data_IF_601335766810
#
_entry.id   IF_601335766810
#
_cell.length_a   1.000
_cell.length_b   1.000
_cell.length_c   1.000
_cell.angle_alpha   90.00
_cell.angle_beta   90.00
_cell.angle_gamma   90.00
#
_symmetry.space_group_name_H-M   'P 1'
#
loop_
_entity.id
_entity.type
_entity.pdbx_description
1 polymer ?
#
# COMPACT_ATOMS: atom_id res chain seq x y z
N UNK A 1 3.61 -28.17 -46.06
CA UNK A 1 2.08 -27.53 -45.02
C UNK A 1 2.43 -28.74 -44.05
N UNK A 2 2.50 -27.83 -42.66
CA UNK A 2 2.10 -28.76 -41.50
C UNK A 2 0.96 -29.40 -41.30
N UNK A 3 0.74 -30.85 -41.21
CA UNK A 3 -0.32 -31.78 -41.39
C UNK A 3 -1.50 -30.83 -40.07
N UNK A 4 -2.42 -31.19 -40.07
CA UNK A 4 -3.56 -30.41 -39.02
C UNK A 4 -3.42 -30.87 -37.38
N UNK A 5 -2.82 -32.68 -37.75
CA UNK A 5 -2.43 -32.99 -36.20
C UNK A 5 -1.02 -32.28 -35.70
N UNK A 6 0.03 -31.87 -36.35
CA UNK A 6 0.70 -31.57 -35.67
C UNK A 6 0.80 -29.58 -35.34
N UNK A 7 0.09 -29.14 -35.65
CA UNK A 7 -0.41 -27.71 -35.03
C UNK A 7 -1.91 -27.91 -34.27
N UNK A 8 -2.48 -29.28 -33.81
CA UNK A 8 -3.21 -29.47 -32.93
C UNK A 8 -2.30 -29.78 -31.92
N UNK A 9 -1.26 -30.71 -32.38
CA UNK A 9 0.21 -31.17 -30.96
C UNK A 9 0.82 -29.94 -30.39
N UNK A 10 1.27 -28.66 -31.29
CA UNK A 10 1.87 -27.77 -30.89
C UNK A 10 1.06 -26.53 -30.16
N UNK A 11 -0.53 -26.79 -30.28
CA UNK A 11 -1.46 -25.82 -29.58
C UNK A 11 -1.20 -26.15 -27.90
N UNK A 12 -1.74 -28.04 -27.80
CA UNK A 12 -1.54 -28.53 -26.68
C UNK A 12 -0.36 -28.57 -26.26
N UNK A 13 0.91 -28.45 -26.79
CA UNK A 13 2.07 -28.11 -26.38
C UNK A 13 2.09 -26.49 -25.79
N UNK A 14 1.98 -25.60 -26.45
CA UNK A 14 1.42 -24.28 -25.75
C UNK A 14 0.55 -24.16 -24.58
N UNK A 15 -0.36 -24.69 -24.74
CA UNK A 15 -1.56 -24.74 -23.31
C UNK A 15 -0.70 -25.17 -22.47
N UNK A 16 -0.34 -26.69 -22.50
CA UNK A 16 0.26 -27.36 -21.33
C UNK A 16 1.60 -26.44 -20.67
N UNK A 17 2.28 -25.96 -21.41
CA UNK A 17 3.37 -25.08 -21.14
C UNK A 17 2.43 -23.42 -20.51
N UNK A 18 1.41 -23.35 -21.39
CA UNK A 18 0.71 -21.71 -20.62
C UNK A 18 0.27 -22.41 -19.21
N UNK A 19 -0.49 -23.25 -18.90
CA UNK A 19 -1.05 -23.81 -17.77
C UNK A 19 0.46 -24.36 -16.48
N UNK A 20 1.19 -24.77 -17.10
CA UNK A 20 2.48 -25.32 -16.33
C UNK A 20 3.28 -23.74 -16.10
N UNK A 21 2.99 -22.76 -17.23
CA UNK A 21 3.62 -21.43 -16.14
C UNK A 21 2.68 -20.82 -15.42
N UNK A 22 1.55 -20.80 -15.41
CA UNK A 22 0.51 -20.38 -14.49
C UNK A 22 0.85 -20.47 -13.01
N UNK A 23 2.24 -19.67 -12.91
CA UNK A 23 2.89 -19.49 -11.44
C UNK A 23 1.53 -19.19 -10.68
N UNK A 24 1.24 -20.35 -9.46
CA UNK A 24 0.27 -20.41 -8.65
C UNK A 24 0.41 -19.01 -7.90
N UNK A 25 0.53 -17.68 -8.43
CA UNK A 25 0.76 -16.68 -7.56
C UNK A 25 -0.36 -16.40 -6.52
N UNK A 26 0.06 -16.59 -5.28
CA UNK A 26 -0.46 -16.01 -3.93
C UNK A 26 -2.19 -15.34 -4.43
N UNK A 27 -3.07 -15.11 -4.24
CA UNK A 27 -4.02 -14.43 -4.17
C UNK A 27 -3.73 -13.28 -3.08
N UNK A 28 -3.22 -13.96 -2.21
CA UNK A 28 -2.88 -12.94 -1.28
C UNK A 28 -1.58 -12.65 -1.01
N UNK A 29 -0.78 -10.61 -0.95
CA UNK A 29 0.04 -9.85 -1.22
C UNK A 29 0.58 -9.90 0.40
N UNK A 30 -0.30 -10.16 1.02
CA UNK A 30 0.30 -9.52 2.67
C UNK A 30 -0.43 -10.57 3.91
N UNK A 31 -0.01 -10.93 4.27
CA UNK A 31 -0.91 -12.11 5.33
C UNK A 31 0.24 -11.68 6.65
N UNK A 32 -0.46 -11.60 7.82
CA UNK A 32 -0.12 -11.52 9.26
C UNK A 32 -0.86 -12.23 10.00
N UNK A 33 -0.34 -12.71 10.91
CA UNK A 33 -0.46 -14.13 11.62
C UNK A 33 -0.04 -13.21 13.29
N UNK A 34 -1.00 -13.38 14.25
CA UNK A 34 -0.84 -13.04 15.59
C UNK A 34 -0.04 -11.50 15.92
N UNK A 35 0.43 -11.07 15.29
CA UNK A 35 1.59 -9.71 15.17
C UNK A 35 1.36 -8.94 16.33
N UNK A 36 2.37 -8.76 16.90
CA UNK A 36 2.27 -7.80 18.49
C UNK A 36 3.27 -7.18 18.55
N UNK A 37 3.19 -6.10 19.15
CA UNK A 37 4.50 -5.26 19.37
C UNK A 37 4.13 -4.57 20.85
N UNK A 38 4.88 -4.58 21.46
CA UNK A 38 5.33 -4.23 23.20
C UNK A 38 6.37 -3.51 23.09
N UNK A 39 6.12 -2.04 23.61
CA UNK A 39 7.36 -1.38 24.06
C UNK A 39 7.33 -1.09 25.87
N UNK A 40 8.04 -1.47 26.66
CA UNK A 40 8.38 -0.98 27.85
C UNK A 40 7.05 -1.40 28.69
N UNK A 41 6.23 -2.72 28.30
CA UNK A 41 5.45 -3.08 28.72
C UNK A 41 3.88 -2.69 28.10
N UNK A 42 3.85 -1.93 27.58
CA UNK A 42 2.87 -0.88 26.59
C UNK A 42 2.40 -2.06 25.61
N UNK A 43 1.69 -2.71 25.05
CA UNK A 43 0.95 -3.26 23.54
C UNK A 43 0.89 -1.72 22.69
N UNK A 44 1.25 -1.76 21.63
CA UNK A 44 1.19 -0.55 20.72
C UNK A 44 0.37 -1.51 19.63
N UNK A 45 0.76 -2.72 19.61
CA UNK A 45 0.00 -3.94 18.35
C UNK A 45 -0.19 -5.26 19.49
N UNK A 46 -1.26 -5.73 19.47
CA UNK A 46 -1.96 -6.25 20.37
C UNK A 46 -2.72 -7.56 19.08
N UNK A 47 -1.87 -8.79 19.09
CA UNK A 47 -2.35 -10.22 18.14
C UNK A 47 -2.97 -9.71 17.15
N UNK A 48 -2.77 -8.72 16.05
CA UNK A 48 -3.22 -8.30 15.25
C UNK A 48 -3.18 -9.91 13.42
N UNK A 49 -3.91 -10.30 13.22
CA UNK A 49 -4.13 -11.23 12.21
C UNK A 49 -5.08 -10.59 11.01
N UNK A 50 -4.68 -10.58 9.74
CA UNK A 50 -5.37 -10.12 8.59
C UNK A 50 -4.59 -10.33 7.38
N UNK A 51 -5.31 -10.30 6.22
CA UNK A 51 -5.10 -10.74 4.49
C UNK A 51 -5.03 -9.51 4.11
N UNK A 52 -4.31 -9.05 3.03
CA UNK A 52 -3.88 -8.05 1.48
C UNK A 52 -4.13 -9.04 0.36
N UNK A 53 -5.70 -8.85 -0.23
CA UNK A 53 -5.77 -9.11 -1.47
C UNK A 53 -4.56 -9.10 -2.15
N UNK A 54 -4.32 -9.65 -3.76
CA UNK A 54 -3.64 -8.97 -4.87
C UNK A 54 -4.46 -7.90 -5.73
N UNK A 55 -4.42 -7.33 -6.09
CA UNK A 55 -4.60 -6.07 -6.53
C UNK A 55 -6.00 -5.09 -6.27
N UNK A 56 -6.00 -5.47 -4.31
CA UNK A 56 -6.91 -4.57 -3.95
C UNK A 56 -5.91 -3.45 -3.31
N UNK A 57 -7.24 -2.34 -3.29
CA UNK A 57 -7.18 -1.27 -2.58
C UNK A 57 -7.46 -1.55 -0.89
N UNK A 58 -6.73 -1.69 -0.07
CA UNK A 58 -7.01 -2.16 1.38
C UNK A 58 -6.91 -0.74 2.36
N UNK A 59 -7.46 -0.49 3.60
CA UNK A 59 -7.10 0.17 4.58
C UNK A 59 -6.82 -0.02 5.86
N UNK A 60 -5.60 0.46 6.46
CA UNK A 60 -5.82 0.38 8.01
C UNK A 60 -6.23 1.60 8.75
N UNK A 61 -7.45 1.99 8.97
CA UNK A 61 -8.25 3.00 9.78
C UNK A 61 -8.40 2.91 11.44
N UNK A 62 -8.06 3.94 12.03
CA UNK A 62 -8.29 4.01 13.15
C UNK A 62 -7.73 5.41 13.66
N UNK A 63 -7.96 6.01 15.19
CA UNK A 63 -7.40 7.15 15.82
C UNK A 63 -5.60 7.40 15.80
N UNK A 64 -5.57 8.01 16.60
CA UNK A 64 -4.10 8.88 16.65
C UNK A 64 -3.96 7.55 17.92
N UNK A 65 -2.71 7.05 17.69
CA UNK A 65 -2.12 6.17 18.79
C UNK A 65 -2.93 4.07 18.77
N UNK A 66 -3.80 4.15 17.71
CA UNK A 66 -4.28 2.78 17.38
C UNK A 66 -3.78 2.11 17.30
N UNK A 67 -2.20 2.30 16.74
CA UNK A 67 -1.65 1.29 16.41
C UNK A 67 -0.48 1.14 14.87
N UNK A 68 -1.58 2.15 13.95
CA UNK A 68 -1.45 2.16 12.29
C UNK A 68 0.50 2.13 11.72
N UNK A 69 0.90 3.49 12.77
CA UNK A 69 2.20 3.24 12.28
C UNK A 69 3.39 2.48 12.43
N UNK A 70 2.95 1.73 13.90
CA UNK A 70 3.51 1.08 14.36
C UNK A 70 3.33 -0.63 13.59
N UNK A 71 2.08 -0.98 13.00
CA UNK A 71 1.79 -1.55 11.77
C UNK A 71 2.24 -1.88 10.69
N UNK A 72 2.08 -0.62 10.03
CA UNK A 72 3.30 -0.03 8.83
C UNK A 72 4.60 -0.04 8.72
N UNK A 73 5.08 0.35 10.11
CA UNK A 73 6.85 0.01 10.43
C UNK A 73 7.37 -1.70 10.37
N UNK A 74 6.32 -2.65 10.83
CA UNK A 74 6.91 -3.75 11.06
C UNK A 74 6.60 -4.51 9.42
N UNK A 75 5.14 -4.39 8.65
CA UNK A 75 5.12 -4.65 7.66
C UNK A 75 6.54 -4.26 6.58
N UNK A 76 7.24 -2.78 7.05
CA UNK A 76 8.20 -1.93 5.77
C UNK A 76 9.92 -3.05 6.63
N UNK A 77 9.43 -3.59 7.50
CA UNK A 77 10.32 -4.06 7.91
C UNK A 77 11.35 -3.21 8.63
N UNK A 78 10.93 -2.13 8.71
CA UNK A 78 11.47 -1.13 9.83
C UNK A 78 11.69 -1.11 11.39
N UNK A 79 10.85 -2.15 12.14
CA UNK A 79 10.42 -2.72 13.47
C UNK A 79 10.48 -3.79 13.17
N UNK A 80 11.51 -4.76 14.22
CA UNK A 80 11.13 -5.88 14.47
C UNK A 80 9.85 -6.41 15.58
N UNK A 81 8.65 -7.35 15.21
CA UNK A 81 7.37 -7.09 15.75
C UNK A 81 8.08 -8.11 17.57
N UNK A 82 7.74 -8.15 18.20
CA UNK A 82 7.58 -8.58 19.40
C UNK A 82 7.41 -10.10 19.46
N UNK A 83 6.12 -10.45 18.69
CA UNK A 83 5.68 -11.98 18.43
C UNK A 83 4.78 -11.97 16.49
N UNK A 84 4.03 -12.78 16.29
CA UNK A 84 3.75 -13.29 15.18
C UNK A 84 4.73 -13.15 14.12
N UNK A 85 4.03 -13.54 12.45
CA UNK A 85 4.71 -13.77 11.65
C UNK A 85 4.00 -12.67 10.02
N UNK A 86 4.86 -12.44 9.16
CA UNK A 86 4.72 -10.97 8.62
C UNK A 86 4.96 -11.86 7.07
N UNK A 87 4.18 -12.32 6.21
CA UNK A 87 4.72 -12.81 4.73
C UNK A 87 4.25 -11.63 3.96
N UNK A 88 4.67 -11.21 2.99
CA UNK A 88 4.50 -10.46 2.24
C UNK A 88 5.21 -10.76 0.39
N UNK A 89 4.29 -10.92 -0.26
CA UNK A 89 4.66 -11.41 -1.85
C UNK A 89 5.00 -12.64 -1.60
N UNK A 90 4.40 -13.54 -0.94
CA UNK A 90 5.18 -15.07 -0.67
C UNK A 90 6.48 -15.28 0.10
N UNK A 91 6.86 -13.90 0.97
CA UNK A 91 8.00 -14.35 1.55
C UNK A 91 7.78 -14.13 2.90
N UNK A 92 8.71 -14.56 3.69
CA UNK A 92 8.75 -13.75 5.43
C UNK A 92 9.38 -12.81 5.36
N UNK A 93 8.88 -11.43 5.83
CA UNK A 93 9.50 -10.34 5.95
C UNK A 93 10.42 -10.16 7.19
N UNK A 94 10.75 -10.96 8.28
CA UNK A 94 11.95 -11.31 9.44
C UNK A 94 13.34 -11.91 8.56
N UNK A 95 12.87 -12.90 7.47
CA UNK A 95 14.16 -13.48 7.64
C UNK A 95 14.59 -13.43 5.66
N UNK A 96 13.68 -13.27 4.97
CA UNK A 96 13.94 -12.94 3.29
C UNK A 96 13.15 -11.83 3.09
N UNK A 97 13.22 -10.40 3.80
CA UNK A 97 13.18 -8.96 3.42
C UNK A 97 13.57 -8.49 1.94
N UNK A 98 14.67 -8.86 1.70
CA UNK A 98 15.30 -8.77 0.27
C UNK A 98 14.84 -9.10 -0.48
N UNK A 99 13.62 -10.74 -0.58
CA UNK A 99 13.18 -10.59 -1.87
C UNK A 99 11.93 -9.78 -2.33
N UNK A 100 11.47 -9.23 -0.90
CA UNK A 100 10.40 -8.18 -1.05
C UNK A 100 10.39 -6.25 -1.19
N UNK A 101 11.55 -6.03 -0.93
CA UNK A 101 11.65 -4.54 -0.98
C UNK A 101 11.94 -4.18 -2.12
N UNK A 102 12.44 -5.07 -2.98
CA UNK A 102 13.13 -4.30 -4.77
C UNK A 102 11.48 -4.00 -4.85
N UNK A 103 10.47 -4.90 -4.80
CA UNK A 103 8.75 -5.29 -5.16
C UNK A 103 7.97 -4.07 -4.93
N UNK A 104 8.16 -3.65 -3.62
CA UNK A 104 7.06 -2.69 -2.83
C UNK A 104 8.02 -0.99 -2.48
N UNK A 105 7.49 -0.30 -2.08
CA UNK A 105 7.39 0.95 -2.00
C UNK A 105 6.77 1.62 -0.68
N UNK A 106 6.94 2.73 -0.30
CA UNK A 106 6.67 3.46 0.62
C UNK A 106 6.66 5.04 0.02
N UNK A 107 5.24 5.65 0.95
CA UNK A 107 4.66 6.78 0.87
C UNK A 107 4.64 7.75 2.28
N UNK A 108 4.90 8.41 3.33
CA UNK A 108 4.36 9.38 4.26
C UNK A 108 4.57 10.49 3.61
N UNK A 109 3.74 11.66 4.26
CA UNK A 109 4.31 13.06 4.27
C UNK A 109 5.40 13.40 5.22
N UNK A 110 5.31 12.47 5.83
CA UNK A 110 6.60 12.61 7.40
C UNK A 110 8.07 11.87 7.03
N UNK A 111 8.21 11.70 5.65
CA UNK A 111 9.46 11.10 4.97
C UNK A 111 9.74 12.43 3.73
N UNK A 112 10.32 12.92 4.10
CA UNK A 112 11.29 14.00 3.18
C UNK A 112 11.88 13.79 2.11
N UNK A 113 12.25 14.13 0.74
CA UNK A 113 13.44 13.96 -0.11
C UNK A 113 13.96 15.17 0.31
N UNK A 114 15.66 15.24 0.17
CA UNK A 114 16.34 16.27 0.13
C UNK A 114 15.92 17.53 -0.39
N UNK A 115 15.59 18.57 -0.26
CA UNK A 115 15.31 20.00 -0.25
C UNK A 115 15.88 20.96 -1.60
N UNK A 116 17.54 20.42 -1.05
CA UNK A 116 18.69 20.64 -2.10
C UNK A 116 18.74 20.55 -3.43
N UNK A 117 18.35 19.16 -3.60
CA UNK A 117 18.75 18.45 -4.80
C UNK A 117 17.23 18.84 -5.64
N UNK A 118 17.76 18.72 -6.95
CA UNK A 118 16.34 19.04 -7.86
C UNK A 118 15.60 18.04 -7.75
N UNK A 119 14.18 18.05 -8.50
CA UNK A 119 13.85 16.63 -8.93
C UNK A 119 14.04 15.47 -9.47
N UNK A 120 15.21 16.04 -10.52
CA UNK A 120 15.61 15.15 -11.08
C UNK A 120 16.81 14.18 -10.71
N UNK A 121 17.55 15.16 -10.11
CA UNK A 121 18.84 14.11 -8.59
C UNK A 121 17.61 13.68 -7.58
N UNK A 122 16.74 14.36 -7.07
CA UNK A 122 16.17 13.10 -6.06
C UNK A 122 15.65 11.62 -7.05
N UNK A 123 14.92 11.71 -7.83
CA UNK A 123 14.32 10.58 -8.62
C UNK A 123 15.55 9.22 -9.17
N UNK A 124 16.88 9.81 -9.51
CA UNK A 124 17.91 9.49 -10.13
C UNK A 124 18.17 8.63 -8.58
N UNK A 125 18.38 9.07 -7.83
CA UNK A 125 19.05 8.73 -6.36
C UNK A 125 18.10 7.65 -5.92
N UNK A 126 16.93 7.91 -6.04
CA UNK A 126 16.10 6.27 -5.77
C UNK A 126 15.78 5.61 -6.84
N UNK A 127 15.53 5.54 -7.81
CA UNK A 127 15.99 4.76 -9.18
C UNK A 127 17.40 3.82 -9.22
N UNK A 128 18.38 4.47 -8.64
CA UNK A 128 20.01 3.71 -8.40
C UNK A 128 19.36 2.77 -7.55
N UNK A 129 19.03 3.46 -6.11
CA UNK A 129 18.52 2.45 -4.86
C UNK A 129 18.02 1.08 -5.05
N UNK A 130 17.15 0.94 -6.01
CA UNK A 130 16.21 0.23 -6.80
C UNK A 130 17.04 -0.67 -7.53
N UNK A 131 17.95 -0.02 -8.07
CA UNK A 131 19.03 -0.93 -9.50
C UNK A 131 18.24 -1.37 -10.46
N UNK A 132 17.69 -0.02 -10.66
CA UNK A 132 16.95 0.08 -11.82
C UNK A 132 18.01 0.24 -13.33
N UNK A 133 17.70 -0.51 -14.49
CA UNK A 133 17.82 -0.01 -15.55
C UNK A 133 17.47 1.14 -16.06
N UNK A 134 18.36 1.82 -16.98
CA UNK A 134 17.86 2.54 -17.91
C UNK A 134 17.29 3.71 -16.77
N UNK A 135 17.76 4.42 -15.85
CA UNK A 135 17.30 5.47 -15.05
C UNK A 135 16.66 6.84 -15.60
N UNK A 136 17.42 7.65 -16.58
CA UNK A 136 16.98 8.54 -17.23
C UNK A 136 15.91 8.55 -17.54
N UNK A 137 15.58 7.41 -18.50
CA UNK A 137 13.91 6.76 -19.19
C UNK A 137 13.15 6.58 -17.98
N UNK A 138 13.40 6.25 -16.82
CA UNK A 138 12.38 5.73 -15.96
C UNK A 138 11.82 6.85 -15.35
N UNK A 139 12.84 8.08 -15.05
CA UNK A 139 12.67 9.15 -14.33
C UNK A 139 11.90 10.13 -15.60
N UNK A 140 12.17 10.03 -16.79
CA UNK A 140 11.28 10.69 -17.60
C UNK A 140 9.75 10.39 -17.56
N UNK A 141 9.70 8.88 -17.52
CA UNK A 141 8.42 8.31 -17.47
C UNK A 141 7.68 8.63 -16.63
N UNK A 142 7.88 8.62 -15.66
CA UNK A 142 7.33 8.91 -13.76
C UNK A 142 6.98 9.92 -13.91
N UNK A 143 8.25 11.27 -14.37
CA UNK A 143 7.56 12.17 -13.81
C UNK A 143 6.97 12.82 -15.58
N UNK A 144 6.97 12.26 -16.59
CA UNK A 144 5.43 12.80 -17.14
C UNK A 144 4.26 12.00 -16.82
N UNK A 145 4.13 10.54 -16.38
CA UNK A 145 2.93 10.57 -15.51
C UNK A 145 2.31 11.62 -14.57
N UNK A 146 3.41 11.44 -13.61
CA UNK A 146 3.11 12.40 -12.58
C UNK A 146 3.25 14.55 -13.25
N UNK A 147 2.91 14.38 -14.28
CA UNK A 147 3.12 15.90 -14.75
C UNK A 147 3.75 16.93 -14.16
N UNK A 148 5.07 16.41 -13.82
CA UNK A 148 6.02 17.34 -13.03
C UNK A 148 7.68 16.94 -14.15
N UNK A 149 7.14 16.81 -15.24
CA UNK A 149 8.46 16.91 -16.44
C UNK A 149 9.06 18.75 -16.12
N UNK A 150 8.11 19.37 -16.66
CA UNK A 150 8.93 20.70 -16.17
C UNK A 150 9.19 21.50 -14.73
N UNK A 151 9.21 20.75 -13.81
CA UNK A 151 9.82 20.47 -12.39
C UNK A 151 11.12 19.78 -12.74
N UNK A 152 11.66 19.36 -13.54
CA UNK A 152 12.70 18.25 -13.39
C UNK A 152 13.53 19.02 -12.54
N UNK A 153 14.35 20.47 -13.47
CA UNK A 153 15.55 20.70 -12.80
C UNK A 153 15.46 21.87 -11.75
N UNK A 154 13.82 21.67 -10.98
CA UNK A 154 13.97 22.64 -9.82
C UNK A 154 14.50 21.88 -8.94
N UNK A 155 14.76 22.44 -7.77
CA UNK A 155 14.82 21.99 -6.18
C UNK A 155 13.95 21.81 -5.94
N UNK A 156 13.03 20.50 -5.07
CA UNK A 156 12.57 20.38 -4.56
C UNK A 156 12.23 21.22 -3.65
N UNK A 157 12.97 21.71 -2.82
CA UNK A 157 12.39 22.89 -1.69
C UNK A 157 11.78 24.11 -1.73
N UNK A 158 11.80 24.18 -3.41
CA UNK A 158 10.82 25.42 -3.81
C UNK A 158 9.40 25.17 -4.95
N UNK A 159 9.18 23.81 -5.07
CA UNK A 159 8.02 23.47 -5.36
C UNK A 159 6.98 23.73 -3.88
N UNK A 160 5.76 24.17 -4.73
CA UNK A 160 4.42 24.05 -3.86
C UNK A 160 4.21 22.78 -3.23
N UNK A 161 3.23 22.87 -2.59
CA UNK A 161 2.63 21.49 -1.86
C UNK A 161 2.23 20.44 -2.52
N UNK A 162 1.92 21.11 -3.71
CA UNK A 162 0.93 19.94 -4.53
C UNK A 162 1.98 19.61 -5.70
N UNK A 163 3.11 20.15 -5.55
CA UNK A 163 4.06 20.09 -6.70
C UNK A 163 5.34 18.78 -5.93
N UNK A 164 5.22 19.15 -4.73
CA UNK A 164 6.20 18.38 -3.60
C UNK A 164 5.31 16.69 -3.57
N UNK A 165 3.98 16.58 -3.49
CA UNK A 165 3.05 15.57 -3.50
C UNK A 165 3.59 14.53 -4.92
N UNK A 166 3.19 15.55 -6.22
CA UNK A 166 3.44 14.84 -7.09
C UNK A 166 4.44 14.06 -7.30
N UNK A 167 6.16 15.02 -6.88
CA UNK A 167 7.00 14.48 -6.52
C UNK A 167 7.55 12.70 -5.65
N UNK A 168 6.24 13.05 -4.66
CA UNK A 168 6.49 12.18 -3.49
C UNK A 168 5.81 10.97 -4.23
N UNK A 169 4.74 11.07 -4.86
CA UNK A 169 4.16 10.45 -5.48
C UNK A 169 5.01 9.54 -6.99
N UNK A 170 5.83 10.24 -7.52
CA UNK A 170 6.58 9.89 -8.59
C UNK A 170 7.97 8.80 -7.88
N UNK A 171 8.45 9.38 -6.70
CA UNK A 171 9.37 8.81 -6.10
C UNK A 171 9.03 7.26 -5.52
N UNK A 172 7.72 7.43 -5.25
CA UNK A 172 7.13 5.72 -4.74
C UNK A 172 6.63 5.01 -5.67
N UNK A 173 6.20 5.50 -6.93
CA UNK A 173 6.02 4.89 -8.44
C UNK A 173 7.13 4.28 -8.85
N UNK A 174 8.65 4.69 -8.13
CA UNK A 174 10.18 4.66 -9.50
C UNK A 174 10.25 3.53 -9.64
N UNK A 175 10.05 2.38 -8.91
CA UNK A 175 10.45 1.07 -9.23
C UNK A 175 8.92 0.59 -9.87
N UNK A 176 8.07 0.82 -9.98
CA UNK A 176 6.79 0.09 -10.40
C UNK A 176 6.43 -1.17 -9.42
N UNK A 177 5.92 -0.84 -8.58
CA UNK A 177 6.12 -1.75 -6.77
C UNK A 177 4.47 -2.71 -7.19
N UNK A 178 4.73 -3.48 -6.97
CA UNK A 178 3.87 -4.50 -6.80
C UNK A 178 3.11 -4.62 -5.35
N UNK A 179 3.35 -3.99 -4.56
CA UNK A 179 2.98 -3.47 -3.15
C UNK A 179 3.66 -2.02 -2.94
N UNK A 180 2.77 -1.12 -2.88
CA UNK A 180 2.79 0.29 -2.10
C UNK A 180 1.61 0.47 -1.16
N UNK A 181 2.72 0.93 0.14
CA UNK A 181 1.97 1.24 1.02
C UNK A 181 2.45 2.61 1.41
N UNK A 182 1.28 3.69 1.77
CA UNK A 182 0.94 4.63 1.93
C UNK A 182 0.42 4.64 3.42
N UNK A 183 1.21 6.22 3.81
CA UNK A 183 0.73 6.48 5.21
C UNK A 183 0.39 8.03 4.91
N UNK A 184 -1.51 8.34 4.96
CA UNK A 184 -1.57 9.64 5.18
C UNK A 184 -1.39 10.37 3.45
N UNK A 185 -1.45 9.50 2.87
CA UNK A 185 -1.40 9.80 1.24
C UNK A 185 -1.44 11.40 0.78
N UNK A 186 -2.88 11.73 1.23
CA UNK A 186 -3.40 12.88 1.34
C UNK A 186 -3.84 13.79 1.87
N UNK A 187 -3.12 13.40 3.70
CA UNK A 187 -3.14 14.12 4.45
C UNK A 187 -2.43 15.63 4.20
N UNK A 188 -2.75 16.77 4.24
CA UNK A 188 -2.32 18.44 4.16
C UNK A 188 -2.22 18.70 2.84
N UNK A 189 -2.93 18.17 2.15
CA UNK A 189 -3.34 18.55 1.01
C UNK A 189 -4.61 19.42 0.79
N UNK A 190 -4.69 20.24 -0.35
CA UNK A 190 -5.61 21.21 -0.60
C UNK A 190 -6.65 20.03 -1.35
N UNK A 191 -8.24 20.42 -1.37
CA UNK A 191 -9.07 19.74 -2.00
C UNK A 191 -8.46 19.02 -3.36
N UNK A 192 -8.41 20.12 -4.41
CA UNK A 192 -8.06 19.81 -5.62
C UNK A 192 -6.72 18.63 -5.96
N UNK A 193 -5.24 19.18 -5.10
CA UNK A 193 -4.27 17.82 -5.10
C UNK A 193 -4.44 16.81 -4.74
N UNK A 194 -5.73 16.81 -3.48
CA UNK A 194 -6.11 15.54 -3.05
C UNK A 194 -6.78 14.68 -3.89
N UNK A 195 -7.96 14.82 -4.87
CA UNK A 195 -8.58 14.38 -5.80
C UNK A 195 -7.62 14.26 -6.71
N UNK A 196 -6.93 14.53 -7.17
CA UNK A 196 -5.88 14.54 -8.02
C UNK A 196 -4.69 13.27 -7.77
N UNK A 197 -4.82 13.33 -6.29
CA UNK A 197 -3.60 12.13 -5.95
C UNK A 197 -4.37 10.75 -5.71
N UNK A 198 -5.57 10.84 -5.52
CA UNK A 198 -6.82 9.54 -5.16
C UNK A 198 -6.96 9.18 -6.85
N UNK A 199 -7.12 9.90 -7.95
CA UNK A 199 -7.44 9.14 -9.37
C UNK A 199 -6.61 8.79 -9.45
N UNK A 200 -5.29 9.27 -9.47
CA UNK A 200 -3.91 9.20 -10.07
C UNK A 200 -3.37 7.38 -9.23
N UNK A 201 -3.45 7.27 -7.79
CA UNK A 201 -3.82 6.26 -7.11
C UNK A 201 -4.42 4.93 -7.85
N UNK A 202 -5.56 5.35 -7.84
CA UNK A 202 -6.96 4.33 -8.40
C UNK A 202 -5.84 3.91 -9.88
N UNK A 203 -6.12 5.07 -10.84
CA UNK A 203 -5.37 4.79 -12.31
C UNK A 203 -4.21 4.03 -12.12
N UNK A 204 -3.53 4.19 -10.90
CA UNK A 204 -1.99 3.17 -11.14
C UNK A 204 -2.42 1.86 -10.92
N UNK A 205 -3.14 1.38 -9.96
CA UNK A 205 -3.65 0.13 -9.20
C UNK A 205 -4.62 -0.02 -10.80
N UNK A 206 -5.73 0.37 -10.86
CA UNK A 206 -6.16 -0.41 -12.52
C UNK A 206 -4.96 -0.88 -13.68
N UNK A 207 -4.25 -0.05 -13.46
CA UNK A 207 -3.62 -0.16 -15.15
C UNK A 207 -2.62 -1.25 -14.52
N UNK A 208 -1.89 -1.12 -13.67
CA UNK A 208 -1.04 -2.34 -13.31
C UNK A 208 -1.17 -3.58 -12.15
N UNK A 209 -2.55 -3.70 -12.00
CA UNK A 209 -2.97 -4.36 -11.08
C UNK A 209 -2.19 -4.41 -9.52
N UNK A 210 -1.26 -3.35 -9.35
CA UNK A 210 -0.56 -3.48 -8.19
C UNK A 210 -1.45 -3.21 -6.93
N UNK A 211 -1.21 -3.36 -5.47
CA UNK A 211 -1.60 -3.92 -4.36
C UNK A 211 -1.57 -2.67 -3.53
N UNK A 212 -2.36 -1.89 -3.04
CA UNK A 212 -2.40 -0.69 -1.99
C UNK A 212 -2.79 -1.36 -0.93
N UNK A 213 -1.58 -1.09 -0.03
CA UNK A 213 -2.45 -0.64 1.63
C UNK A 213 -2.08 0.90 2.27
N UNK A 214 -3.47 1.74 2.40
CA UNK A 214 -3.04 2.54 3.08
C UNK A 214 -4.00 2.94 4.33
N UNK A 215 -2.60 3.96 5.14
CA UNK A 215 -3.25 4.06 6.70
C UNK A 215 -3.97 5.81 6.28
N UNK A 216 -5.22 5.72 6.65
CA UNK A 216 -5.67 6.72 6.66
C UNK A 216 -6.57 7.42 7.77
N UNK A 217 -6.89 8.27 8.12
CA UNK A 217 -8.01 8.63 9.17
C UNK A 217 -9.03 9.92 8.41
N UNK A 218 -8.97 9.61 7.13
CA UNK A 218 -9.66 9.96 6.54
C UNK A 218 -11.35 9.35 5.61
N UNK A 219 -11.85 9.73 6.18
CA UNK A 219 -13.15 8.21 6.35
C UNK A 219 -13.59 8.51 4.44
N UNK A 220 -13.78 9.62 3.84
CA UNK A 220 -14.25 9.73 2.45
C UNK A 220 -13.80 9.62 1.90
N UNK A 221 -12.42 9.43 1.48
CA UNK A 221 -10.94 9.11 1.21
C UNK A 221 -10.96 7.33 0.79
N UNK A 222 -11.34 6.87 2.36
CA UNK A 222 -11.27 5.20 2.31
C UNK A 222 -12.72 4.69 1.79
N UNK A 223 -13.63 5.33 1.76
CA UNK A 223 -14.95 5.20 1.48
C UNK A 223 -14.76 4.99 -0.30
N UNK A 224 -14.26 6.16 -0.79
CA UNK A 224 -14.54 6.33 -2.68
C UNK A 224 -12.84 5.17 -2.77
N UNK A 225 -12.07 4.66 -2.21
CA UNK A 225 -11.35 4.05 -2.96
C UNK A 225 -10.70 2.56 -2.75
N UNK A 226 -11.34 2.28 -1.10
CA UNK A 226 -11.06 1.32 -0.93
C UNK A 226 -11.91 -0.06 -1.11
N UNK A 227 -11.46 -1.31 -1.57
CA UNK A 227 -12.12 -2.70 -1.32
C UNK A 227 -12.72 -3.36 -0.09
N UNK A 228 -11.44 -2.81 0.87
CA UNK A 228 -11.42 -3.06 2.07
C UNK A 228 -10.83 -2.54 3.37
N UNK A 229 -11.62 -2.64 4.00
CA UNK A 229 -11.24 -1.74 5.55
C UNK A 229 -11.32 -2.46 6.31
N UNK A 230 -9.94 -2.32 7.50
CA UNK A 230 -9.20 -2.85 8.46
C UNK A 230 -9.39 -1.69 10.01
N UNK A 231 -10.51 -1.67 10.63
CA UNK A 231 -11.12 -1.06 11.62
C UNK A 231 -9.90 -0.87 12.94
N UNK A 232 -8.95 -0.63 12.87
CA UNK A 232 -7.60 -0.31 13.98
C UNK A 232 -8.30 0.65 15.16
N UNK A 233 -8.15 -0.04 16.61
CA UNK A 233 -8.38 0.89 18.04
C UNK A 233 -7.57 -0.15 18.91
N UNK A 234 -6.91 0.69 20.12
CA UNK A 234 -6.29 0.38 20.93
C UNK A 234 -5.29 -0.78 21.07
N UNK A 235 -4.37 -1.04 19.47
CA UNK A 235 -3.77 -1.79 18.79
C UNK A 235 -4.20 -2.97 18.33
N UNK A 236 -5.62 -3.46 18.15
CA UNK A 236 -6.14 -4.27 17.90
C UNK A 236 -7.28 -4.09 16.80
N UNK A 237 -7.46 -5.08 15.74
CA UNK A 237 -8.54 -4.74 14.33
C UNK A 237 -9.83 -5.05 15.05
N UNK A 238 -10.95 -3.82 15.15
CA UNK A 238 -11.90 -4.34 15.84
C UNK A 238 -13.59 -4.92 14.64
N UNK A 239 -13.18 -4.51 13.34
CA UNK A 239 -13.76 -5.16 12.06
C UNK A 239 -13.16 -4.89 11.09
N UNK A 240 -13.81 -5.86 10.03
CA UNK A 240 -12.93 -5.35 8.62
C UNK A 240 -13.83 -5.72 7.53
N UNK A 241 -14.25 -5.39 6.68
CA UNK A 241 -14.93 -5.52 5.28
C UNK A 241 -14.60 -4.23 5.10
N UNK A 242 -15.46 -4.26 3.68
CA UNK A 242 -16.13 -3.48 2.13
C UNK A 242 -16.39 -2.18 2.77
N UNK A 243 -16.21 -1.00 2.53
CA UNK A 243 -17.10 0.09 3.59
C UNK A 243 -18.15 0.00 3.10
N UNK A 244 -19.21 -0.22 2.46
CA UNK A 244 -20.64 -0.67 2.19
C UNK A 244 -20.98 -1.55 3.68
N UNK A 245 -20.09 -2.98 3.53
CA UNK A 245 -20.54 -3.48 4.39
C UNK A 245 -20.47 -3.10 6.00
N UNK A 246 -19.01 -2.55 6.53
CA UNK A 246 -18.79 -1.66 7.66
C UNK A 246 -20.71 -0.68 7.45
N UNK A 247 -20.93 0.25 6.69
CA UNK A 247 -21.49 0.88 6.63
C UNK A 247 -23.30 0.00 7.44
N UNK A 248 -23.30 -0.64 6.29
CA UNK A 248 -24.66 -1.77 6.64
C UNK A 248 -24.55 -2.19 8.19
N UNK A 249 -23.47 -3.13 8.39
CA UNK A 249 -23.50 -3.43 9.67
C UNK A 249 -23.96 -2.79 11.13
N UNK A 250 -23.72 -1.47 10.79
CA UNK A 250 -23.75 -0.39 11.99
C UNK A 250 -25.08 0.40 11.66
N UNK A 251 -25.85 -0.15 11.13
CA UNK A 251 -26.56 1.00 10.52
C UNK A 251 -26.43 2.19 10.87
N UNK A 252 -25.42 2.97 9.39
CA UNK A 252 -25.23 4.08 9.17
C UNK A 252 -24.72 4.63 8.12
N UNK A 253 -24.44 5.86 8.06
CA UNK A 253 -25.15 6.61 6.84
C UNK A 253 -23.88 6.67 5.85
N UNK A 254 -22.96 6.58 6.74
CA UNK A 254 -21.02 6.83 6.11
C UNK A 254 -20.17 6.28 6.86
N UNK A 255 -19.17 6.05 6.48
CA UNK A 255 -17.48 5.14 7.35
C UNK A 255 -17.50 6.03 8.41
N UNK A 256 -17.79 7.31 8.10
CA UNK A 256 -17.30 8.45 9.16
C UNK A 256 -18.03 8.28 10.63
N UNK A 257 -19.22 7.97 10.54
CA UNK A 257 -20.47 7.78 11.52
C UNK A 257 -20.08 5.73 11.91
N UNK A 258 -19.30 5.41 11.16
CA UNK A 258 -19.29 4.14 11.85
C UNK A 258 -17.84 4.21 12.77
N UNK A 259 -16.84 4.80 12.18
CA UNK A 259 -15.61 5.31 12.45
C UNK A 259 -15.73 6.18 14.03
N UNK A 260 -16.79 6.73 14.10
CA UNK A 260 -16.73 8.02 15.22
C UNK A 260 -17.79 7.09 16.34
N UNK A 261 -18.54 5.77 16.04
CA UNK A 261 -19.02 4.96 17.37
C UNK A 261 -17.94 3.98 17.62
N UNK A 262 -17.03 3.22 16.41
CA UNK A 262 -15.75 2.16 16.94
C UNK A 262 -15.01 3.53 17.69
N UNK A 263 -14.67 4.61 18.08
CA UNK A 263 -14.18 5.10 18.57
C UNK A 263 -14.43 5.42 19.76
N UNK A 264 -16.08 5.65 20.03
CA UNK A 264 -16.55 6.13 21.31
C UNK A 264 -16.98 4.79 22.15
N UNK A 265 -17.16 3.79 21.56
CA UNK A 265 -17.77 2.61 22.31
C UNK A 265 -16.18 2.53 23.01
N UNK A 266 -16.43 1.96 24.13
CA UNK A 266 -15.44 1.31 25.55
C UNK A 266 -15.31 0.01 24.93
N UNK A 267 -14.07 -0.97 24.90
CA UNK A 267 -13.76 -1.95 24.25
C UNK A 267 -15.05 -2.85 25.00
N UNK A 268 -15.69 -3.46 24.20
CA UNK A 268 -16.74 -4.93 24.71
C UNK A 268 -16.04 -5.73 24.06
N UNK A 269 -14.86 -6.33 24.69
CA UNK A 269 -14.46 -7.65 24.55
C UNK A 269 -15.67 -8.35 23.98
N UNK A 270 -15.81 -8.63 22.74
CA UNK A 270 -16.45 -9.99 22.25
C UNK A 270 -15.51 -11.03 22.32
N UNK A 271 -16.70 -11.64 23.66
CA UNK A 271 -15.85 -13.22 24.53
C UNK A 271 -16.33 -13.91 22.74
N UNK A 272 -15.05 -14.14 22.05
CA UNK A 272 -14.93 -15.71 21.65
C UNK A 272 -15.14 -16.84 22.32
N UNK A 273 -16.75 -16.75 22.15
CA UNK A 273 -16.67 -18.65 22.23
C UNK A 273 -16.57 -19.38 21.44
N UNK A 274 -15.79 -20.41 21.86
CA UNK A 274 -14.88 -21.04 21.30
C UNK A 274 -15.54 -22.40 20.65
#
# INVERSE_FOLDING_TARGET
MASKQQRQALNNGINQIIDAMSINVSPVVIEVRSLTKKYNGILAVNCISFTVQRGSITALVGGNGAGKTTTLSMLLGLLLPSEGEINILGADMLTKRHLVLPRMNFSSPYVGMPARLTVSENLTVYANLYGLDNVKDRVTSVAKDLQILDTLKTQLGNLSSGQKTRVSLAKALINEPELLILDEPTASLDPESADWARGHLESYQQRTGATLLLASHNMGEVERLCHKVLMMKDGTIVDEGSPQRLIANYDKKNLEEVFLEIARNKTHSRDFVP
#
